data_IF_426860864048
#
_entry.id   IF_426860864048
#
_cell.length_a   1.000
_cell.length_b   1.000
_cell.length_c   1.000
_cell.angle_alpha   90.00
_cell.angle_beta   90.00
_cell.angle_gamma   90.00
#
_symmetry.space_group_name_H-M   'P 1'
#
loop_
_entity.id
_entity.type
_entity.pdbx_description
1 polymer ?
#
# COMPACT_ATOMS: atom_id res chain seq x y z
N UNK A 1 4.77 13.16 20.70
CA UNK A 1 3.40 12.75 19.66
C UNK A 1 3.30 12.75 18.31
N UNK A 2 3.15 12.38 17.52
CA UNK A 2 3.68 12.56 16.33
C UNK A 2 2.24 12.31 16.04
N UNK A 3 1.38 13.43 15.49
CA UNK A 3 0.04 12.81 14.42
C UNK A 3 0.07 12.30 13.19
N UNK A 4 -0.28 11.18 12.91
CA UNK A 4 -0.56 10.57 11.48
C UNK A 4 -1.60 11.42 11.00
N UNK A 5 -0.59 11.73 9.60
CA UNK A 5 -0.94 12.29 8.79
C UNK A 5 -1.76 11.59 7.63
N UNK A 6 -3.26 11.42 7.35
CA UNK A 6 -3.68 10.64 6.15
C UNK A 6 -3.83 11.57 5.18
N UNK A 7 -3.32 10.98 3.67
CA UNK A 7 -3.40 11.47 2.87
C UNK A 7 -4.30 10.27 1.49
N UNK A 8 -4.91 10.97 1.09
CA UNK A 8 -5.53 10.27 -0.05
C UNK A 8 -4.90 9.81 -0.99
N UNK A 9 -4.94 8.79 -1.87
CA UNK A 9 -4.19 8.41 -2.49
C UNK A 9 -4.55 8.79 -4.19
N UNK A 10 -5.12 10.37 -3.83
CA UNK A 10 -5.42 11.22 -5.05
C UNK A 10 -4.33 12.19 -5.10
N UNK A 11 -4.27 12.88 -6.18
CA UNK A 11 -3.60 14.24 -6.87
C UNK A 11 -3.20 15.13 -6.28
N UNK A 12 -2.07 15.08 -5.23
CA UNK A 12 -1.69 16.12 -4.49
C UNK A 12 -0.88 17.20 -5.02
N UNK A 13 -1.13 18.47 -4.55
CA UNK A 13 -0.52 19.91 -5.51
C UNK A 13 0.81 20.14 -5.27
N UNK A 14 1.59 20.22 -6.13
CA UNK A 14 3.18 19.83 -6.02
C UNK A 14 3.65 20.72 -5.05
N UNK A 15 4.08 20.30 -3.91
CA UNK A 15 4.71 21.46 -2.79
C UNK A 15 6.60 21.36 -3.38
N UNK A 16 7.69 22.38 -3.31
CA UNK A 16 8.02 22.18 -3.98
C UNK A 16 9.45 21.37 -3.00
N UNK A 17 10.31 20.46 -3.31
CA UNK A 17 11.04 19.53 -2.80
C UNK A 17 10.25 18.52 -2.76
N UNK A 18 9.67 18.03 -2.66
CA UNK A 18 8.80 16.83 -2.82
C UNK A 18 8.84 15.92 -3.56
N UNK A 19 9.03 14.99 -3.76
CA UNK A 19 8.91 13.64 -4.99
C UNK A 19 7.36 12.83 -4.58
N UNK A 20 7.51 12.88 -6.10
CA UNK A 20 5.54 11.83 -6.43
C UNK A 20 6.25 10.76 -6.33
N UNK A 21 6.29 9.69 -5.59
CA UNK A 21 6.25 8.57 -5.37
C UNK A 21 5.16 7.36 -5.82
N UNK A 22 4.90 6.93 -6.51
CA UNK A 22 3.60 6.16 -7.14
C UNK A 22 4.15 4.33 -7.45
N UNK A 23 2.98 3.55 -7.54
CA UNK A 23 3.22 2.76 -7.97
C UNK A 23 1.59 1.94 -8.26
N UNK A 24 1.69 0.58 -8.32
CA UNK A 24 0.92 -0.15 -8.41
C UNK A 24 0.62 -1.06 -7.11
N UNK A 25 -0.26 -1.00 -6.73
CA UNK A 25 -1.02 -2.78 -5.43
C UNK A 25 -1.65 -3.65 -6.01
N UNK A 26 -1.66 -4.93 -6.12
CA UNK A 26 -2.04 -6.26 -7.05
C UNK A 26 -2.66 -7.09 -5.32
N UNK A 27 -3.41 -6.95 -5.51
CA UNK A 27 -4.06 -8.15 -4.12
C UNK A 27 -4.64 -9.75 -4.90
N UNK A 28 -4.61 -10.65 -4.85
CA UNK A 28 -5.45 -11.83 -5.22
C UNK A 28 -5.10 -12.68 -3.88
N UNK A 29 -5.78 -13.72 -3.89
CA UNK A 29 -6.00 -14.93 -3.00
C UNK A 29 -5.35 -15.85 -3.65
N UNK A 30 -4.26 -16.53 -2.25
CA UNK A 30 -3.28 -17.60 -3.02
C UNK A 30 -3.51 -18.97 -3.66
N UNK A 31 -4.79 -19.16 -2.83
CA UNK A 31 -5.98 -20.81 -3.47
C UNK A 31 -7.09 -20.33 -4.02
N UNK A 32 -8.02 -21.12 -4.20
CA UNK A 32 -9.13 -20.98 -4.79
C UNK A 32 -9.75 -21.04 -3.50
N UNK A 33 -10.92 -19.87 -4.10
CA UNK A 33 -12.17 -20.18 -2.60
C UNK A 33 -13.18 -20.26 -2.92
N UNK A 34 -13.72 -20.42 -1.82
CA UNK A 34 -15.51 -20.62 -1.90
C UNK A 34 -16.37 -19.17 -1.19
N UNK A 35 -15.53 -18.32 -1.33
CA UNK A 35 -16.13 -17.19 -0.55
C UNK A 35 -16.41 -15.87 -1.81
N UNK A 36 -16.78 -15.56 -1.97
CA UNK A 36 -17.34 -14.29 -2.74
C UNK A 36 -16.29 -13.00 -2.13
N UNK A 37 -16.01 -12.88 -1.42
CA UNK A 37 -14.91 -11.71 -0.68
C UNK A 37 -13.88 -12.24 -1.18
N UNK A 38 -13.35 -11.02 -2.63
CA UNK A 38 -12.13 -10.65 -2.26
C UNK A 38 -10.94 -9.84 -1.96
N UNK A 39 -9.87 -9.95 -1.19
CA UNK A 39 -8.95 -9.34 -0.49
C UNK A 39 -8.74 -8.13 -1.14
N UNK A 40 -8.59 -7.16 -0.15
CA UNK A 40 -8.46 -5.78 -0.38
C UNK A 40 -7.69 -5.34 0.10
N UNK A 41 -6.66 -4.55 -0.41
CA UNK A 41 -5.54 -3.69 0.46
C UNK A 41 -6.31 -2.19 1.37
N UNK A 42 -6.61 -1.97 2.31
CA UNK A 42 -7.24 -0.67 2.82
C UNK A 42 -5.86 0.17 3.17
N UNK A 43 -5.14 -0.04 3.26
CA UNK A 43 -3.87 1.27 4.12
C UNK A 43 -2.46 0.37 3.79
N UNK A 44 -1.35 1.12 3.51
CA UNK A 44 -0.19 0.70 3.99
C UNK A 44 0.08 1.68 4.89
N UNK A 45 1.29 1.51 5.79
CA UNK A 45 1.71 2.85 6.66
C UNK A 45 3.58 3.04 5.98
N UNK A 46 3.80 4.51 6.16
CA UNK A 46 5.26 4.74 5.49
C UNK A 46 5.92 5.19 7.04
N UNK A 47 6.78 4.79 7.08
CA UNK A 47 7.48 5.80 8.58
C UNK A 47 8.78 6.57 7.52
N UNK A 48 9.20 7.54 7.70
CA UNK A 48 10.22 8.55 7.23
C UNK A 48 11.26 7.83 8.44
N UNK A 49 12.39 7.27 8.14
CA UNK A 49 13.54 6.66 9.52
C UNK A 49 14.09 7.49 9.69
N UNK A 50 14.31 8.96 9.10
CA UNK A 50 15.23 10.32 9.93
C UNK A 50 14.41 11.14 10.79
N UNK A 51 12.93 11.00 10.70
CA UNK A 51 12.03 12.21 11.09
C UNK A 51 11.19 11.27 12.37
N UNK A 52 10.83 9.81 12.31
CA UNK A 52 10.11 9.09 12.79
C UNK A 52 8.65 9.23 12.54
N UNK A 53 8.57 10.13 11.49
CA UNK A 53 7.00 10.35 10.89
C UNK A 53 6.44 9.57 10.08
N UNK A 54 4.75 9.26 10.04
CA UNK A 54 4.15 8.32 9.77
C UNK A 54 3.32 8.82 8.99
N UNK A 55 2.91 7.87 7.68
CA UNK A 55 2.11 8.67 6.37
C UNK A 55 1.32 7.41 6.22
N UNK A 56 -0.20 7.72 6.55
CA UNK A 56 -0.77 6.41 6.08
C UNK A 56 -1.66 6.59 4.68
N UNK A 57 -0.96 5.78 3.72
CA UNK A 57 -1.79 5.80 2.36
C UNK A 57 -2.58 4.74 2.22
N UNK A 58 -3.85 5.29 1.70
CA UNK A 58 -5.31 4.55 1.35
C UNK A 58 -5.58 4.42 0.05
N UNK A 59 -5.74 2.87 -0.02
CA UNK A 59 -5.58 2.33 -1.32
C UNK A 59 -7.38 1.94 -1.81
N UNK A 60 -8.09 1.21 -0.36
CA UNK A 60 -9.00 0.53 -0.12
C UNK A 60 -9.64 -0.20 -1.86
N UNK A 61 -8.96 -0.97 -2.30
CA UNK A 61 -9.01 -1.69 -3.75
C UNK A 61 -8.25 -3.21 -3.79
N UNK A 62 -8.60 -3.79 -4.28
CA UNK A 62 -7.69 -5.52 -4.84
C UNK A 62 -6.59 -4.77 -5.98
N UNK A 63 -7.24 -4.14 -6.47
CA UNK A 63 -6.02 -3.55 -7.45
C UNK A 63 -6.53 -1.95 -7.65
N UNK A 64 -5.07 -0.93 -7.59
CA UNK A 64 -4.83 0.09 -7.99
C UNK A 64 -3.45 0.75 -8.03
N UNK A 65 -3.65 2.23 -8.67
CA UNK A 65 -2.64 2.60 -8.61
C UNK A 65 -2.49 3.61 -7.18
N UNK A 66 -0.79 3.70 -6.87
CA UNK A 66 -1.30 4.93 -5.67
C UNK A 66 -0.43 5.76 -6.21
N UNK A 67 -0.95 6.84 -5.63
CA UNK A 67 0.30 8.21 -5.99
C UNK A 67 0.76 9.17 -4.40
N UNK A 68 1.85 9.25 -4.07
CA UNK A 68 1.75 9.97 -2.37
C UNK A 68 3.61 10.72 -2.94
N UNK A 69 2.94 11.96 -2.49
CA UNK A 69 4.38 13.19 -2.29
C UNK A 69 5.37 12.58 -1.05
N UNK A 70 6.35 12.44 -0.83
CA UNK A 70 7.46 12.15 0.28
C UNK A 70 8.76 12.79 -0.20
N UNK A 71 8.95 13.99 0.95
CA UNK A 71 10.37 14.70 0.97
C UNK A 71 11.49 13.41 0.82
N UNK A 72 12.30 14.27 0.34
CA UNK A 72 13.52 12.84 0.06
C UNK A 72 14.27 12.42 1.43
N UNK A 73 14.66 11.56 1.35
CA UNK A 73 15.25 10.53 2.64
C UNK A 73 14.91 9.21 2.68
N UNK A 74 15.11 8.32 3.84
CA UNK A 74 14.86 6.98 3.79
C UNK A 74 13.42 6.69 4.42
N UNK A 75 12.43 5.91 3.72
CA UNK A 75 11.71 5.26 4.45
C UNK A 75 11.60 3.80 4.33
N UNK A 76 10.65 3.13 5.19
CA UNK A 76 10.21 1.98 4.97
C UNK A 76 8.89 2.10 5.04
N UNK A 77 8.53 0.60 4.58
CA UNK A 77 6.84 0.57 4.87
C UNK A 77 6.91 -0.53 5.74
N UNK A 78 6.11 -0.58 6.97
CA UNK A 78 6.14 -1.08 7.75
C UNK A 78 4.89 -1.90 8.33
N UNK A 79 3.72 -1.68 7.76
CA UNK A 79 2.55 -1.96 7.94
C UNK A 79 1.91 -2.03 6.67
N UNK A 80 0.75 -3.27 6.40
CA UNK A 80 -0.31 -2.67 5.77
C UNK A 80 -1.40 -3.51 6.26
N UNK A 81 -2.74 -3.01 5.67
CA UNK A 81 -4.09 -3.37 6.23
C UNK A 81 -4.76 -4.22 5.07
N UNK A 82 -5.00 -5.38 5.37
CA UNK A 82 -6.25 -6.05 4.06
C UNK A 82 -7.63 -6.53 4.75
N UNK A 83 -8.74 -6.03 4.06
CA UNK A 83 -10.14 -6.12 4.33
C UNK A 83 -10.22 -6.79 3.40
N UNK A 84 -11.36 -8.51 3.90
CA UNK A 84 -12.21 -9.49 2.89
C UNK A 84 -13.36 -9.94 3.65
N UNK A 85 -14.13 -8.69 3.20
CA UNK A 85 -15.87 -8.91 3.62
C UNK A 85 -15.46 -8.04 5.12
N UNK A 86 -15.83 -9.05 5.80
CA UNK A 86 -16.08 -8.45 7.65
C UNK A 86 -14.51 -8.53 7.79
N UNK A 87 -13.85 -9.16 7.32
CA UNK A 87 -12.64 -9.94 7.90
C UNK A 87 -12.18 -8.64 7.90
N UNK A 88 -11.21 -7.88 8.42
CA UNK A 88 -9.78 -6.72 8.69
C UNK A 88 -8.35 -7.61 9.64
N UNK A 89 -7.46 -7.80 8.88
CA UNK A 89 -6.18 -8.06 9.58
C UNK A 89 -5.28 -6.73 9.09
N UNK A 90 -4.36 -7.15 9.85
CA UNK A 90 -2.99 -6.11 9.78
C UNK A 90 -1.50 -7.35 9.50
N UNK A 91 -0.78 -6.76 8.76
CA UNK A 91 0.56 -7.44 8.46
C UNK A 91 1.69 -6.51 9.33
N UNK A 92 2.59 -6.69 9.33
CA UNK A 92 3.65 -5.76 9.95
C UNK A 92 5.18 -6.40 8.81
N UNK A 93 5.69 -5.15 8.32
CA UNK A 93 6.33 -5.03 6.64
C UNK A 93 7.43 -4.33 7.18
N UNK A 94 8.27 -4.98 6.61
CA UNK A 94 9.86 -4.23 6.43
C UNK A 94 10.97 -3.56 5.31
N UNK A 95 10.28 -3.18 4.25
CA UNK A 95 10.70 -2.94 3.05
C UNK A 95 11.05 -1.28 2.95
N UNK A 96 12.20 -1.08 3.13
CA UNK A 96 12.94 0.21 2.73
C UNK A 96 13.44 0.36 1.70
N UNK A 97 13.49 1.98 1.49
CA UNK A 97 13.23 2.40 0.32
C UNK A 97 14.48 3.87 0.53
N UNK A 98 14.90 4.13 -0.51
CA UNK A 98 15.45 5.56 -0.31
C UNK A 98 14.69 6.56 -1.70
N UNK A 99 14.52 7.71 -1.42
CA UNK A 99 14.52 9.03 -2.35
C UNK A 99 15.36 9.95 -2.12
N UNK A 100 15.90 10.23 -2.91
CA UNK A 100 16.49 10.83 -3.57
C UNK A 100 16.61 12.29 -4.17
N UNK A 101 16.89 12.85 -5.36
CA UNK A 101 16.77 14.09 -5.72
C UNK A 101 15.76 14.45 -7.18
N UNK A 102 15.25 12.95 -7.52
CA UNK A 102 14.67 12.61 -8.31
C UNK A 102 13.23 13.79 -8.32
N UNK A 103 12.25 14.01 -9.53
CA UNK A 103 11.14 14.33 -9.21
C UNK A 103 9.89 13.57 -8.96
N UNK A 104 9.72 12.32 -10.04
CA UNK A 104 8.95 10.89 -10.15
C UNK A 104 10.01 9.55 -9.44
N UNK A 105 9.47 8.93 -8.99
CA UNK A 105 9.83 7.48 -8.22
C UNK A 105 8.67 6.77 -8.34
N UNK A 106 9.18 5.65 -9.26
CA UNK A 106 8.09 4.17 -9.36
C UNK A 106 8.36 2.87 -8.38
N UNK A 107 8.07 3.03 -7.43
CA UNK A 107 7.93 2.03 -6.81
C UNK A 107 7.65 0.63 -6.58
N UNK A 108 7.66 0.16 -8.16
CA UNK A 108 7.00 -1.59 -8.88
C UNK A 108 5.50 -1.55 -8.35
N UNK A 109 5.48 -2.37 -9.05
CA UNK A 109 4.01 -3.17 -8.68
C UNK A 109 3.93 -4.21 -7.60
N UNK A 110 3.16 -4.28 -6.65
CA UNK A 110 3.16 -4.75 -5.29
C UNK A 110 2.28 -5.76 -5.26
N UNK A 111 2.53 -7.04 -5.64
CA UNK A 111 1.91 -7.97 -5.75
C UNK A 111 1.34 -8.90 -4.18
N UNK A 112 0.47 -8.81 -3.90
CA UNK A 112 0.13 -9.33 -2.33
C UNK A 112 -0.71 -10.56 -2.67
N UNK A 113 -0.06 -11.87 -2.66
CA UNK A 113 -0.85 -13.23 -2.10
C UNK A 113 -1.57 -13.27 -0.70
N UNK A 114 -2.88 -13.10 -0.61
CA UNK A 114 -3.27 -13.19 0.96
C UNK A 114 -3.62 -14.72 0.53
N UNK A 115 -3.06 -15.61 1.47
CA UNK A 115 -3.54 -17.33 1.84
C UNK A 115 -5.10 -17.03 3.03
N UNK A 116 -5.88 -18.57 2.11
CA UNK A 116 -7.04 -18.97 2.38
C UNK A 116 -7.26 -18.72 3.65
N UNK A 117 -8.73 -18.27 4.60
CA UNK A 117 -8.80 -17.72 5.48
C UNK A 117 -8.37 -19.37 6.51
N UNK A 118 -7.81 -19.72 7.38
CA UNK A 118 -6.98 -20.89 8.81
C UNK A 118 -7.01 -19.87 9.58
N UNK A 119 -6.35 -21.08 10.58
CA UNK A 119 -5.69 -20.24 11.50
C UNK A 119 -4.67 -19.64 11.69
N UNK A 120 -3.31 -19.80 10.67
CA UNK A 120 -1.96 -19.36 10.46
C UNK A 120 -2.26 -18.72 8.91
N UNK A 121 -2.72 -16.93 8.46
CA UNK A 121 -2.77 -16.77 7.20
C UNK A 121 -1.66 -16.03 7.30
N UNK A 122 -1.10 -16.35 6.54
CA UNK A 122 -0.08 -15.40 5.49
C UNK A 122 -0.04 -14.18 4.19
N UNK A 123 0.76 -13.24 4.81
CA UNK A 123 0.20 -12.24 3.04
C UNK A 123 2.12 -12.18 2.97
N UNK A 124 1.80 -12.98 1.68
CA UNK A 124 3.09 -12.78 0.75
C UNK A 124 2.87 -11.07 -0.01
N UNK A 125 4.25 -10.77 0.49
CA UNK A 125 4.32 -9.61 -0.86
C UNK A 125 5.38 -9.61 -1.45
N UNK A 126 5.48 -9.40 -3.08
CA UNK A 126 6.70 -9.25 -3.76
C UNK A 126 6.60 -8.13 -4.69
N UNK A 127 7.79 -7.69 -4.67
CA UNK A 127 7.51 -5.94 -5.32
C UNK A 127 8.11 -6.31 -6.78
N UNK A 128 7.64 -6.03 -7.94
CA UNK A 128 8.25 -6.25 -9.09
C UNK A 128 8.12 -5.30 -9.89
N UNK A 129 9.41 -5.02 -11.27
CA UNK A 129 9.30 -4.08 -11.78
C UNK A 129 8.54 -4.71 -12.94
N UNK A 130 7.42 -4.29 -13.36
CA UNK A 130 6.49 -4.44 -14.27
C UNK A 130 6.37 -3.33 -15.30
N UNK A 131 7.27 -3.55 -16.29
CA UNK A 131 6.71 -2.24 -17.53
C UNK A 131 5.72 -2.20 -17.93
N UNK A 132 4.58 -2.81 -18.34
CA UNK A 132 3.10 -2.40 -18.53
C UNK A 132 2.58 -1.49 -17.47
N UNK A 133 2.63 -2.13 -16.55
CA UNK A 133 2.46 -1.26 -15.32
C UNK A 133 3.03 0.11 -15.16
N UNK A 134 3.97 -0.11 -15.17
CA UNK A 134 4.78 1.37 -15.07
C UNK A 134 4.20 2.46 -15.76
N UNK A 135 3.98 1.80 -17.34
CA UNK A 135 3.59 2.56 -18.47
C UNK A 135 2.04 3.36 -18.01
N UNK A 136 1.29 2.14 -17.66
CA UNK A 136 -0.04 2.58 -17.20
C UNK A 136 0.07 3.70 -16.05
N UNK A 137 0.78 3.53 -15.24
CA UNK A 137 0.94 4.47 -13.85
C UNK A 137 1.43 5.68 -14.31
N UNK A 138 1.97 5.76 -15.35
CA UNK A 138 2.85 6.92 -15.79
C UNK A 138 1.50 7.79 -16.82
N UNK A 139 0.84 7.01 -17.18
CA UNK A 139 0.01 7.65 -18.08
C UNK A 139 -0.88 8.29 -17.23
N UNK A 140 -1.54 7.45 -16.07
CA UNK A 140 -2.27 7.66 -15.58
C UNK A 140 -2.10 9.28 -14.38
N UNK A 141 -0.34 9.00 -13.77
CA UNK A 141 -0.13 10.54 -13.23
C UNK A 141 -0.17 11.63 -14.01
N UNK A 142 0.24 11.55 -15.45
CA UNK A 142 0.41 12.48 -16.99
C UNK A 142 -0.90 13.22 -16.68
N UNK A 143 -1.69 12.40 -17.12
CA UNK A 143 -3.27 12.90 -16.94
C UNK A 143 -3.90 13.36 -16.16
N UNK A 144 -3.12 13.90 -14.79
CA UNK A 144 -3.83 14.52 -13.32
C UNK A 144 -2.73 15.27 -13.21
N UNK A 145 -1.96 15.27 -13.84
CA UNK A 145 -0.56 16.18 -13.75
C UNK A 145 0.40 16.58 -14.98
N UNK A 146 0.00 17.46 -15.95
CA UNK A 146 0.53 17.77 -16.96
C UNK A 146 1.84 18.19 -16.99
N UNK A 147 2.10 18.92 -15.62
CA UNK A 147 3.53 19.56 -15.67
C UNK A 147 4.56 18.03 -14.93
N UNK A 148 4.06 16.91 -14.83
CA UNK A 148 4.97 15.82 -14.62
C UNK A 148 5.52 15.75 -16.44
N UNK A 149 4.86 16.02 -17.10
CA UNK A 149 5.20 14.73 -18.67
C UNK A 149 6.43 14.49 -19.18
N UNK A 150 7.54 15.70 -18.88
CA UNK A 150 8.94 15.63 -19.01
C UNK A 150 10.01 15.15 -18.23
N UNK A 151 8.96 14.88 -17.00
CA UNK A 151 10.22 14.34 -15.67
C UNK A 151 10.37 13.09 -16.06
N UNK A 152 11.93 12.64 -15.79
CA UNK A 152 12.20 11.34 -16.04
C UNK A 152 12.13 10.54 -14.33
N UNK A 153 10.97 9.29 -15.06
CA UNK A 153 11.09 8.53 -13.60
C UNK A 153 12.03 7.66 -13.49
N UNK A 154 12.27 7.44 -11.90
CA UNK A 154 13.81 6.49 -11.55
C UNK A 154 12.62 5.45 -10.94
N UNK A 155 13.02 3.97 -11.05
CA UNK A 155 12.37 3.30 -10.51
C UNK A 155 13.20 2.90 -9.00
N UNK A 156 12.38 2.75 -8.02
CA UNK A 156 13.24 2.61 -6.49
C UNK A 156 12.48 1.06 -5.91
N UNK A 157 12.77 -0.03 -6.22
CA UNK A 157 12.04 -1.06 -5.81
C UNK A 157 12.70 -1.20 -4.17
N UNK A 158 11.49 -1.39 -3.34
CA UNK A 158 11.92 -1.53 -2.09
C UNK A 158 12.63 -2.90 -1.86
N UNK A 159 13.27 -3.18 -0.67
CA UNK A 159 14.15 -4.09 -0.45
C UNK A 159 13.64 -4.44 1.33
N UNK A 160 13.76 -5.95 1.42
CA UNK A 160 13.66 -6.89 0.54
C UNK A 160 12.68 -7.07 -0.55
N UNK A 161 12.79 -7.13 -1.51
CA UNK A 161 11.82 -8.01 -2.86
C UNK A 161 10.66 -8.26 -2.69
N UNK A 162 10.97 -9.20 -1.46
CA UNK A 162 9.94 -10.15 -1.68
C UNK A 162 10.13 -10.85 0.32
N UNK A 163 8.61 -10.87 0.90
CA UNK A 163 8.33 -11.06 1.88
C UNK A 163 7.65 -11.95 2.42
N UNK A 164 7.57 -12.59 3.27
CA UNK A 164 5.61 -13.49 3.84
C UNK A 164 6.11 -12.69 5.32
N UNK A 165 4.70 -12.73 5.71
CA UNK A 165 4.35 -12.47 6.64
C UNK A 165 3.27 -12.83 7.64
N UNK A 166 3.07 -13.20 8.75
CA UNK A 166 1.96 -13.62 9.61
C UNK A 166 0.67 -12.47 9.35
N UNK A 167 -0.46 -12.39 9.03
CA UNK A 167 -1.43 -12.26 9.04
C UNK A 167 -2.45 -12.07 10.30
N UNK A 168 -2.23 -10.91 11.37
CA UNK A 168 -3.32 -10.96 12.48
C UNK A 168 -4.47 -10.10 12.53
N UNK A 169 -5.56 -10.80 12.96
CA UNK A 169 -7.02 -10.08 13.06
C UNK A 169 -7.34 -8.83 13.62
N UNK A 170 -7.82 -7.64 13.34
CA UNK A 170 -8.01 -6.56 14.02
C UNK A 170 -9.41 -6.38 14.03
N UNK A 171 -9.98 -6.72 15.37
CA UNK A 171 -11.47 -6.84 15.55
C UNK A 171 -11.74 -5.31 16.14
N UNK A 172 -12.84 -4.30 15.30
CA UNK A 172 -13.33 -3.69 15.48
C UNK A 172 -14.01 -3.63 16.94
N UNK A 173 -13.59 -2.52 17.99
CA UNK A 173 -13.78 -1.75 19.19
C UNK A 173 -14.77 -1.58 19.45
N UNK A 174 -15.79 -1.17 19.68
CA UNK A 174 -16.68 -2.24 20.65
C UNK A 174 -16.81 -3.76 20.11
N UNK A 175 -16.32 -4.78 21.00
CA UNK A 175 -16.28 -6.18 20.47
C UNK A 175 -17.81 -6.71 20.45
N UNK A 176 -18.77 -6.12 19.52
CA UNK A 176 -20.12 -6.23 19.48
C UNK A 176 -20.28 -7.37 18.15
N UNK A 177 -19.98 -8.59 18.26
CA UNK A 177 -20.79 -9.31 17.70
C UNK A 177 -22.07 -9.43 17.12
N UNK A 178 -22.15 -8.95 15.89
CA UNK A 178 -23.50 -8.26 15.28
C UNK A 178 -24.69 -9.81 15.42
N UNK A 179 -24.12 -10.91 15.34
CA UNK A 179 -24.13 -12.38 15.42
C UNK A 179 -24.87 -12.90 16.46
N UNK A 180 -24.61 -12.17 17.85
CA UNK A 180 -25.34 -12.46 19.32
C UNK A 180 -26.03 -11.18 19.62
N UNK A 181 -26.78 -10.88 18.60
CA UNK A 181 -28.56 -10.16 18.92
C UNK A 181 -29.59 -11.42 18.58
N UNK A 182 -29.35 -12.68 19.33
CA UNK A 182 -30.86 -13.62 19.49
C UNK A 182 -31.39 -12.76 20.30
N UNK A 183 -32.65 -12.47 19.45
CA UNK A 183 -34.12 -12.04 20.30
C UNK A 183 -34.27 -11.22 21.21
N UNK A 184 -35.18 -10.08 20.85
CA UNK A 184 -36.10 -9.43 22.27
C UNK A 184 -37.24 -9.33 21.64
#
# INVERSE_FOLDING_TARGET
MACAASVPAEAPDLAAGQVVVFGRIVTVLTAPSSRPYEPKVTFFEVLNRSTGGRIKVTIDSNDKLFVVQLPTGDYEVTRVQIHEGPFAAMADLSLAFHIGQERLAYLGTWQMGVDQPRNDRHLLVAVVQNQADQVEAEQHLIAHHADLADQTITTLLPSPAATDTALYEVMPYPRVVPYFRRHW
#
